data_IF_864111224807
#
_entry.id   IF_864111224807
#
_cell.length_a   1.000
_cell.length_b   1.000
_cell.length_c   1.000
_cell.angle_alpha   90.00
_cell.angle_beta   90.00
_cell.angle_gamma   90.00
#
_symmetry.space_group_name_H-M   'P 1'
#
loop_
_entity.id
_entity.type
_entity.pdbx_description
1 polymer ?
#
# COMPACT_ATOMS: atom_id res chain seq x y z
N UNK A 1 -16.12 3.26 -7.25
CA UNK A 1 -16.40 1.97 -7.81
C UNK A 1 -15.42 1.08 -7.36
N UNK A 2 -16.44 -0.19 -6.96
CA UNK A 2 -15.55 -0.77 -6.44
C UNK A 2 -14.36 -1.78 -7.24
N UNK A 3 -13.19 -1.23 -6.87
CA UNK A 3 -12.03 -1.38 -7.56
C UNK A 3 -11.45 -3.45 -7.59
N UNK A 4 -12.70 -3.59 -8.67
CA UNK A 4 -11.96 -5.15 -8.65
C UNK A 4 -10.31 -4.91 -9.14
N UNK A 5 -9.94 -6.49 -8.86
CA UNK A 5 -8.51 -6.76 -8.58
C UNK A 5 -8.51 -7.71 -10.35
N UNK A 6 -7.84 -7.16 -11.04
CA UNK A 6 -7.83 -7.99 -12.47
C UNK A 6 -6.23 -8.85 -12.04
N UNK A 7 -6.59 -9.71 -13.31
CA UNK A 7 -5.47 -10.42 -13.24
C UNK A 7 -4.13 -10.08 -13.35
N UNK A 8 -3.43 -9.03 -13.53
CA UNK A 8 -2.30 -8.04 -13.59
C UNK A 8 -2.45 -7.76 -12.24
N UNK A 9 -2.96 -7.15 -11.30
CA UNK A 9 -2.87 -7.17 -10.10
C UNK A 9 -2.63 -7.73 -9.12
N UNK A 10 -3.02 -9.23 -9.18
CA UNK A 10 -3.01 -10.60 -8.97
C UNK A 10 -1.61 -11.29 -8.72
N UNK A 11 -1.37 -11.12 -10.13
CA UNK A 11 0.08 -11.71 -10.67
C UNK A 11 1.13 -10.99 -9.42
N UNK A 12 0.75 -9.29 -10.11
CA UNK A 12 1.96 -8.71 -8.83
C UNK A 12 2.18 -8.98 -7.24
N UNK A 13 0.78 -8.94 -6.84
CA UNK A 13 0.93 -9.38 -5.42
C UNK A 13 1.55 -11.08 -5.20
N UNK A 14 1.15 -11.73 -5.76
CA UNK A 14 1.65 -12.95 -6.13
C UNK A 14 3.17 -12.88 -6.07
N UNK A 15 3.23 -12.26 -7.20
CA UNK A 15 4.85 -12.45 -7.31
C UNK A 15 6.06 -11.83 -5.85
N UNK A 16 5.08 -10.99 -4.87
CA UNK A 16 5.50 -10.28 -4.27
C UNK A 16 5.75 -11.56 -2.86
N UNK A 17 4.28 -12.27 -2.70
CA UNK A 17 3.92 -12.88 -2.17
C UNK A 17 5.21 -13.91 -1.82
N UNK A 18 5.31 -14.36 -3.08
CA UNK A 18 6.36 -15.64 -2.84
C UNK A 18 8.05 -15.08 -2.86
N UNK A 19 8.06 -13.92 -3.31
CA UNK A 19 9.55 -12.99 -2.73
C UNK A 19 9.13 -11.77 -2.87
N UNK A 20 8.98 -11.05 -1.80
CA UNK A 20 9.05 -9.39 -1.42
C UNK A 20 9.94 -8.48 -1.81
N UNK A 21 11.20 -9.65 -1.88
CA UNK A 21 12.35 -8.09 -2.55
C UNK A 21 12.52 -8.24 -4.23
N UNK A 22 11.42 -9.06 -4.62
CA UNK A 22 11.55 -8.97 -6.23
C UNK A 22 11.55 -7.45 -6.70
N UNK A 23 12.04 -7.01 -7.80
CA UNK A 23 12.36 -6.02 -8.70
C UNK A 23 11.26 -5.19 -9.34
N UNK A 24 10.36 -4.64 -9.72
CA UNK A 24 9.45 -4.44 -10.69
C UNK A 24 10.05 -4.44 -12.30
N UNK A 25 11.09 -4.40 -12.46
CA UNK A 25 11.68 -5.02 -13.47
C UNK A 25 11.63 -6.29 -13.96
N UNK A 26 11.75 -7.48 -12.48
CA UNK A 26 11.48 -8.81 -12.60
C UNK A 26 10.22 -9.21 -13.05
N UNK A 27 9.26 -8.58 -11.97
CA UNK A 27 7.87 -8.45 -11.89
C UNK A 27 7.33 -8.48 -13.21
N UNK A 28 7.82 -7.37 -14.22
CA UNK A 28 7.17 -6.73 -15.33
C UNK A 28 7.81 -8.02 -16.31
N UNK A 29 8.52 -8.27 -16.43
CA UNK A 29 9.21 -9.58 -17.25
C UNK A 29 8.71 -10.67 -17.41
N UNK A 30 8.41 -11.16 -15.62
CA UNK A 30 7.20 -12.55 -15.28
C UNK A 30 5.53 -12.22 -16.13
N UNK A 31 5.24 -11.14 -15.97
CA UNK A 31 3.54 -10.96 -16.51
C UNK A 31 3.58 -10.08 -17.69
N UNK A 32 4.80 -10.27 -18.84
CA UNK A 32 4.84 -9.74 -19.54
C UNK A 32 4.34 -8.40 -20.25
N UNK A 33 4.86 -7.58 -19.26
CA UNK A 33 4.37 -6.10 -19.21
C UNK A 33 5.24 -4.63 -19.20
N UNK A 34 5.04 -3.90 -19.36
CA UNK A 34 6.30 -2.81 -18.43
C UNK A 34 6.11 -2.31 -17.34
N UNK A 35 7.50 -2.19 -16.80
CA UNK A 35 7.98 -1.88 -15.39
C UNK A 35 7.24 -0.32 -15.02
N UNK A 36 7.05 0.98 -16.04
CA UNK A 36 6.00 1.57 -15.20
C UNK A 36 4.62 1.18 -15.14
N UNK A 37 4.30 0.14 -16.10
CA UNK A 37 2.94 -0.53 -15.74
C UNK A 37 3.01 -1.12 -14.19
N UNK A 38 3.68 -2.03 -13.82
CA UNK A 38 4.17 -2.56 -12.50
C UNK A 38 3.83 -1.41 -11.12
N UNK A 39 4.85 -0.70 -11.48
CA UNK A 39 5.39 0.57 -10.50
C UNK A 39 3.73 1.39 -10.31
N UNK A 40 2.98 1.76 -11.40
CA UNK A 40 1.55 2.30 -10.90
C UNK A 40 0.44 1.40 -10.44
N UNK A 41 0.66 0.24 -11.03
CA UNK A 41 -0.48 -1.14 -10.05
C UNK A 41 0.28 -0.76 -8.86
N UNK A 42 1.72 -1.17 -8.49
CA UNK A 42 1.60 -1.55 -6.94
C UNK A 42 1.35 -0.37 -6.72
N UNK A 43 1.57 1.07 -6.81
CA UNK A 43 1.62 2.24 -5.94
C UNK A 43 -0.16 2.21 -5.94
N UNK A 44 -0.45 2.21 -6.50
CA UNK A 44 -2.21 1.85 -6.64
C UNK A 44 -2.39 1.07 -5.52
N UNK A 45 -2.02 -0.33 -5.42
CA UNK A 45 -2.06 -1.65 -4.55
C UNK A 45 -1.88 -0.88 -3.53
N UNK A 46 -0.90 -0.40 -2.86
CA UNK A 46 -0.83 0.42 -1.20
C UNK A 46 -1.53 1.54 -1.18
N UNK A 47 -1.97 2.38 -2.20
CA UNK A 47 -2.91 3.45 -1.64
C UNK A 47 -3.66 3.12 -1.31
N UNK A 48 -4.93 1.99 -2.09
CA UNK A 48 -5.59 1.56 -1.64
C UNK A 48 -5.59 0.76 -0.36
N UNK A 49 -4.53 0.74 0.59
CA UNK A 49 -4.56 0.07 1.90
C UNK A 49 -3.95 -1.55 1.37
N UNK A 50 -4.21 -2.16 0.53
CA UNK A 50 -4.52 -3.39 -0.09
C UNK A 50 -2.81 -4.52 -0.05
N UNK A 51 -1.80 -3.53 -0.07
CA UNK A 51 -0.60 -3.61 0.21
C UNK A 51 -0.20 -2.61 1.29
N UNK A 52 -0.11 -3.67 2.51
CA UNK A 52 0.32 -2.29 3.71
C UNK A 52 1.37 -2.58 3.87
N UNK A 53 2.59 -3.71 3.93
CA UNK A 53 3.99 -3.45 4.03
C UNK A 53 4.74 -5.08 3.22
N UNK A 54 5.44 -4.69 2.78
CA UNK A 54 6.67 -5.81 2.74
C UNK A 54 7.59 -6.08 3.97
N UNK A 55 7.45 -7.02 4.42
CA UNK A 55 8.55 -7.55 6.11
C UNK A 55 9.14 -8.86 5.85
N UNK A 56 10.12 -8.36 6.57
CA UNK A 56 11.11 -9.79 6.71
C UNK A 56 10.39 -11.07 7.21
N UNK A 57 10.45 -12.02 7.86
CA UNK A 57 10.05 -12.96 8.21
C UNK A 57 11.19 -12.97 9.18
N UNK A 58 11.24 -12.98 10.70
CA UNK A 58 12.26 -12.80 11.64
C UNK A 58 12.05 -13.63 12.80
N UNK A 59 12.97 -14.40 12.48
CA UNK A 59 13.07 -15.86 13.37
C UNK A 59 13.51 -15.88 14.92
N UNK A 60 12.72 -15.38 16.01
CA UNK A 60 12.83 -15.03 17.17
C UNK A 60 13.94 -15.86 18.14
N UNK A 61 13.96 -17.05 17.58
CA UNK A 61 14.87 -17.96 18.04
C UNK A 61 16.28 -17.57 17.98
N UNK A 62 16.69 -17.17 17.22
CA UNK A 62 18.08 -16.45 16.56
C UNK A 62 18.60 -14.97 17.58
N UNK A 63 17.35 -14.32 18.01
CA UNK A 63 17.36 -13.28 19.08
C UNK A 63 17.77 -13.83 20.47
N UNK A 64 19.07 -13.31 21.13
CA UNK A 64 19.72 -13.63 22.14
C UNK A 64 18.48 -12.89 23.32
N UNK A 65 18.27 -13.40 24.52
CA UNK A 65 17.48 -13.34 25.38
C UNK A 65 17.21 -11.63 26.04
N UNK A 66 18.08 -10.96 25.91
CA UNK A 66 18.30 -9.43 26.38
C UNK A 66 17.43 -8.16 25.30
N UNK A 67 16.77 -9.05 24.41
CA UNK A 67 16.13 -8.50 22.72
C UNK A 67 14.70 -8.82 23.14
N UNK A 68 14.45 -10.29 23.87
CA UNK A 68 13.11 -10.34 24.00
C UNK A 68 12.34 -9.76 24.61
N UNK A 69 12.33 -9.03 25.34
CA UNK A 69 11.75 -8.12 26.74
C UNK A 69 11.03 -6.91 26.13
N UNK A 70 11.75 -6.60 24.86
CA UNK A 70 11.75 -5.16 24.06
C UNK A 70 10.77 -5.62 22.51
N UNK A 71 10.12 -7.01 22.60
CA UNK A 71 9.35 -7.29 21.49
C UNK A 71 7.91 -6.88 21.90
N UNK A 72 7.45 -5.87 22.11
CA UNK A 72 6.00 -5.20 22.52
C UNK A 72 4.91 -6.35 22.00
N UNK A 73 4.25 -6.74 22.15
CA UNK A 73 2.98 -7.19 21.40
C UNK A 73 3.08 -6.94 20.27
N UNK A 74 3.83 -7.63 19.17
CA UNK A 74 3.15 -6.89 17.42
C UNK A 74 2.15 -8.01 17.22
N UNK A 75 1.29 -6.89 16.76
CA UNK A 75 0.44 -7.56 16.20
C UNK A 75 0.97 -8.97 14.90
N UNK A 76 1.65 -9.80 15.12
CA UNK A 76 1.76 -10.72 14.53
C UNK A 76 0.69 -10.97 13.44
N UNK A 77 0.73 -10.49 12.50
CA UNK A 77 0.15 -10.73 11.28
C UNK A 77 0.17 -11.69 10.84
N UNK A 78 -0.57 -13.62 11.52
CA UNK A 78 -0.07 -14.47 10.96
C UNK A 78 -0.27 -14.28 9.49
N UNK A 79 1.37 -14.86 9.08
CA UNK A 79 2.29 -14.73 7.79
C UNK A 79 0.69 -16.02 6.56
N UNK A 80 -0.43 -15.56 6.50
CA UNK A 80 -0.71 -16.30 5.77
C UNK A 80 -0.49 -15.69 3.97
N UNK A 81 -0.30 -16.90 3.69
CA UNK A 81 -0.56 -16.69 1.57
C UNK A 81 -1.94 -16.56 1.79
N UNK A 82 -2.37 -15.15 1.20
CA UNK A 82 -3.54 -14.74 1.24
C UNK A 82 -3.92 -15.19 -0.48
N UNK A 83 -5.23 -15.74 -1.08
CA UNK A 83 -4.96 -16.51 -2.12
C UNK A 83 -6.50 -15.44 -2.43
N UNK A 84 -6.00 -14.11 -3.64
CA UNK A 84 -6.45 -13.65 -4.01
C UNK A 84 -7.24 -14.03 -5.32
N UNK A 85 -7.77 -13.94 -5.73
CA UNK A 85 -8.56 -14.39 -7.11
C UNK A 85 -9.19 -13.13 -7.79
N UNK A 86 -8.73 -13.52 -9.39
CA UNK A 86 -9.95 -12.23 -10.27
C UNK A 86 -10.95 -11.89 -9.84
N UNK A 87 -11.28 -10.76 -10.00
CA UNK A 87 -12.89 -10.57 -9.61
C UNK A 87 -13.49 -9.91 -8.31
N UNK A 88 -12.27 -10.08 -7.52
CA UNK A 88 -12.31 -9.89 -5.98
C UNK A 88 -12.86 -8.08 -5.66
N UNK A 89 -13.59 -7.86 -5.19
CA UNK A 89 -14.27 -6.92 -5.21
C UNK A 89 -13.34 -5.62 -3.72
N UNK A 90 -13.03 -4.54 -3.54
CA UNK A 90 -11.96 -4.33 -2.59
C UNK A 90 -12.78 -3.01 -2.50
N UNK A 91 -12.99 -2.83 -0.74
CA UNK A 91 -13.89 -1.63 0.11
C UNK A 91 -12.94 -1.37 0.28
N UNK A 92 -12.99 0.50 -0.57
CA UNK A 92 -12.31 1.40 -0.05
C UNK A 92 -13.27 2.07 1.49
N UNK A 93 -11.99 2.60 1.86
CA UNK A 93 -12.05 3.45 3.44
C UNK A 93 -11.81 5.30 3.47
N UNK A 94 -12.41 6.03 3.83
CA UNK A 94 -11.89 7.30 3.91
C UNK A 94 -10.86 7.36 4.97
N UNK A 95 -9.99 7.96 3.82
CA UNK A 95 -8.68 8.50 5.08
C UNK A 95 -8.88 9.16 6.32
N UNK A 96 -9.77 9.97 6.01
CA UNK A 96 -9.72 11.12 7.70
C UNK A 96 -11.04 10.77 8.89
N UNK A 97 -12.65 10.04 7.85
CA UNK A 97 -13.65 9.70 8.66
C UNK A 97 -13.60 7.51 9.44
N UNK A 98 -12.58 7.30 8.42
CA UNK A 98 -12.53 5.76 8.63
C UNK A 98 -13.79 4.94 8.08
N UNK A 99 -14.87 5.75 7.67
CA UNK A 99 -16.03 5.53 6.81
C UNK A 99 -16.12 4.59 5.55
N UNK A 100 -16.90 3.79 5.09
CA UNK A 100 -16.86 2.88 3.64
C UNK A 100 -17.13 4.00 2.54
N UNK A 101 -16.59 4.00 1.65
CA UNK A 101 -16.55 4.53 0.59
C UNK A 101 -17.67 4.12 -0.73
N UNK A 102 -18.83 4.08 -0.64
CA UNK A 102 -19.86 3.75 -1.49
C UNK A 102 -19.68 3.85 -2.37
N UNK A 103 -19.35 5.55 -3.20
CA UNK A 103 -19.58 6.29 -4.32
C UNK A 103 -18.42 6.10 -4.80
N UNK A 104 -18.02 7.57 -5.92
CA UNK A 104 -16.50 8.05 -6.53
C UNK A 104 -15.61 8.58 -5.39
N UNK A 105 -14.75 7.70 -4.95
CA UNK A 105 -13.71 8.80 -4.08
C UNK A 105 -13.32 10.11 -4.31
N UNK A 106 -13.27 11.07 -3.08
CA UNK A 106 -12.81 12.59 -3.67
C UNK A 106 -11.38 12.00 -3.56
N UNK A 107 -10.55 12.16 -4.61
CA UNK A 107 -8.71 11.80 -4.03
C UNK A 107 -8.43 13.23 -4.36
N UNK A 108 -7.16 12.70 -3.07
CA UNK A 108 -6.40 14.04 -3.25
C UNK A 108 -4.86 13.37 -3.62
N UNK A 109 -3.97 13.58 -4.17
CA UNK A 109 -2.43 13.16 -4.66
C UNK A 109 -1.53 14.26 -4.35
N UNK A 110 -0.75 13.96 -4.16
CA UNK A 110 0.54 14.68 -3.43
C UNK A 110 1.89 13.70 -3.47
N UNK A 111 2.76 14.00 -3.86
CA UNK A 111 3.91 13.30 -4.49
C UNK A 111 3.79 12.05 -4.89
N UNK A 112 3.98 10.56 -4.63
CA UNK A 112 3.90 9.20 -4.94
C UNK A 112 2.57 9.13 -4.17
N UNK A 113 1.94 9.78 -3.34
CA UNK A 113 0.91 9.19 -2.64
C UNK A 113 -0.61 9.67 -2.99
N UNK A 114 -1.31 8.70 -3.01
CA UNK A 114 -2.85 8.86 -2.99
C UNK A 114 -3.65 9.05 -1.92
N UNK A 115 -4.56 9.84 -1.42
CA UNK A 115 -5.19 9.53 -0.52
C UNK A 115 -6.73 9.50 -0.28
N UNK A 116 -7.76 9.24 -0.59
CA UNK A 116 -9.00 8.36 -0.81
C UNK A 116 -10.34 9.04 0.28
N UNK A 117 -11.20 9.67 0.10
CA UNK A 117 -12.03 10.50 0.76
C UNK A 117 -13.89 9.94 0.33
N UNK A 118 -14.34 10.35 1.34
CA UNK A 118 -15.94 10.02 1.24
C UNK A 118 -16.62 11.02 0.71
N UNK A 119 -16.37 12.31 1.15
CA UNK A 119 -16.75 13.20 0.84
C UNK A 119 -15.52 14.57 0.17
N UNK A 120 -15.94 15.67 0.05
CA UNK A 120 -15.01 16.98 -0.14
C UNK A 120 -14.79 17.89 1.42
N UNK A 121 -15.45 17.67 1.93
CA UNK A 121 -15.69 17.99 3.72
C UNK A 121 -14.35 16.89 4.18
N UNK A 122 -14.24 16.32 3.97
CA UNK A 122 -13.25 15.10 4.56
C UNK A 122 -11.82 15.27 4.01
N UNK A 123 -11.70 15.41 2.65
CA UNK A 123 -10.46 15.68 2.24
C UNK A 123 -10.21 17.28 2.07
N UNK A 124 -10.99 18.53 2.25
CA UNK A 124 -10.73 19.29 3.05
C UNK A 124 -9.83 19.24 4.22
N UNK A 125 -10.51 19.04 5.43
CA UNK A 125 -10.40 18.78 6.15
C UNK A 125 -8.79 17.69 6.86
N UNK A 126 -8.93 16.69 6.23
CA UNK A 126 -7.43 16.24 6.05
C UNK A 126 -6.16 17.11 5.55
N UNK A 127 -6.50 17.65 4.68
CA UNK A 127 -5.47 18.75 3.80
C UNK A 127 -5.11 19.63 5.06
N UNK A 128 -5.69 20.32 5.75
CA UNK A 128 -5.45 21.36 6.80
C UNK A 128 -4.49 20.62 7.67
N UNK A 129 -5.36 19.43 8.22
CA UNK A 129 -4.85 18.72 9.84
C UNK A 129 -3.54 18.17 8.91
N UNK A 130 -3.02 17.69 8.03
CA UNK A 130 -2.21 17.01 7.64
C UNK A 130 -1.26 18.30 6.83
N UNK A 131 -1.45 19.32 7.09
CA UNK A 131 -0.69 20.26 6.08
C UNK A 131 0.75 19.88 6.32
N UNK A 132 1.73 20.29 7.30
CA UNK A 132 2.68 20.24 7.58
C UNK A 132 3.61 18.63 7.63
N UNK A 133 2.83 18.08 7.77
CA UNK A 133 3.58 16.44 7.00
C UNK A 133 3.63 16.29 5.44
N UNK A 134 2.02 16.95 5.06
CA UNK A 134 2.10 16.42 3.62
C UNK A 134 3.10 17.72 3.09
N UNK A 135 3.54 18.90 3.50
CA UNK A 135 4.29 19.76 2.75
C UNK A 135 6.13 19.02 2.89
N UNK A 136 6.27 18.82 3.80
CA UNK A 136 7.49 17.71 4.27
C UNK A 136 7.80 16.50 3.39
N UNK A 137 6.93 15.88 3.18
CA UNK A 137 6.87 14.88 1.89
C UNK A 137 6.91 15.27 0.34
N UNK A 138 6.15 16.29 0.05
CA UNK A 138 6.53 16.95 -0.52
C UNK A 138 7.65 17.26 -1.21
N UNK A 139 8.71 17.92 -0.21
CA UNK A 139 9.72 18.63 -0.19
C UNK A 139 10.73 17.63 -0.28
N UNK A 140 10.55 16.55 0.47
CA UNK A 140 11.97 15.38 0.51
C UNK A 140 11.44 14.55 -1.29
N UNK A 141 10.03 14.54 -1.77
CA UNK A 141 10.14 13.98 -2.93
C UNK A 141 10.73 14.82 -4.25
N UNK A 142 10.87 16.03 -4.57
CA UNK A 142 11.41 16.97 -5.14
C UNK A 142 13.26 16.84 -4.92
N UNK A 143 13.71 16.42 -3.69
CA UNK A 143 15.35 16.30 -3.85
C UNK A 143 15.23 15.15 -4.45
N UNK A 144 14.51 14.33 -4.30
CA UNK A 144 14.88 12.71 -4.95
C UNK A 144 14.70 12.85 -6.56
N UNK A 145 14.44 13.63 -7.19
CA UNK A 145 14.15 14.14 -8.41
C UNK A 145 15.06 14.81 -9.39
N UNK A 146 15.92 15.32 -8.53
CA UNK A 146 16.65 16.83 -8.97
C UNK A 146 18.33 15.96 -8.86
#
# INVERSE_FOLDING_TARGET
MPHELDDIDIGIITALQQDGRKSFRQIARELNISTPTVQTRYQRLVNIGLIKSISPVIDPTNLKKKGKEKLGKQDIVDSHNVNLKSGMTIQMTCDLCEGEIGNKPHVFKFANFERFFCCNTCKTEYKEKNRGRIQSIIDKAKEEES
#
